data_IF_465530649969
#
_entry.id   IF_465530649969
#
_cell.length_a   1.000
_cell.length_b   1.000
_cell.length_c   1.000
_cell.angle_alpha   90.00
_cell.angle_beta   90.00
_cell.angle_gamma   90.00
#
_symmetry.space_group_name_H-M   'P 1'
#
loop_
_entity.id
_entity.type
_entity.pdbx_description
1 polymer ?
#
# COMPACT_ATOMS: atom_id res chain seq x y z
N UNK A 1 -12.90 -16.68 -6.15
CA UNK A 1 -11.47 -17.34 -6.08
C UNK A 1 -10.80 -16.12 -7.05
N UNK A 2 -8.96 -15.87 -6.25
CA UNK A 2 -7.99 -15.08 -6.85
C UNK A 2 -7.43 -15.01 -8.12
N UNK A 3 -7.18 -14.36 -8.73
CA UNK A 3 -6.65 -14.25 -10.09
C UNK A 3 -5.48 -14.98 -10.50
N UNK A 4 -5.74 -15.90 -11.42
CA UNK A 4 -5.07 -17.15 -11.75
C UNK A 4 -3.95 -16.96 -11.78
N UNK A 5 -3.26 -15.36 -12.20
CA UNK A 5 -1.95 -14.99 -12.12
C UNK A 5 -1.37 -14.52 -10.94
N UNK A 6 -2.05 -14.21 -9.29
CA UNK A 6 -1.82 -14.30 -8.38
C UNK A 6 -1.65 -16.06 -7.85
N UNK A 7 -2.81 -16.42 -7.82
CA UNK A 7 -2.67 -18.23 -7.52
C UNK A 7 -1.54 -18.67 -7.92
N UNK A 8 -0.94 -18.31 -9.26
CA UNK A 8 -0.08 -19.17 -9.67
C UNK A 8 1.88 -18.46 -8.82
N UNK A 9 1.31 -17.16 -8.46
CA UNK A 9 2.71 -16.71 -7.48
C UNK A 9 2.43 -17.56 -6.28
N UNK A 10 1.54 -17.53 -5.57
CA UNK A 10 1.35 -18.13 -3.55
C UNK A 10 1.57 -19.50 -4.15
N UNK A 11 1.33 -20.79 -5.37
CA UNK A 11 1.35 -21.64 -5.33
C UNK A 11 3.22 -21.84 -6.00
N UNK A 12 3.92 -20.98 -6.66
CA UNK A 12 5.17 -21.35 -6.29
C UNK A 12 6.18 -20.67 -5.60
N UNK A 13 5.37 -19.68 -4.62
CA UNK A 13 6.05 -19.54 -3.11
C UNK A 13 5.89 -21.18 -2.19
N UNK A 14 4.64 -21.16 -2.42
CA UNK A 14 4.54 -22.45 -1.22
C UNK A 14 5.65 -23.83 -1.74
N UNK A 15 5.58 -23.82 -2.67
CA UNK A 15 6.41 -25.30 -3.28
C UNK A 15 7.96 -24.63 -2.82
N UNK A 16 8.28 -23.32 -3.34
CA UNK A 16 9.65 -23.26 -3.08
C UNK A 16 10.21 -22.77 -1.71
N UNK A 17 9.01 -22.69 -0.72
CA UNK A 17 9.42 -22.79 0.58
C UNK A 17 9.14 -24.07 0.75
N UNK A 18 8.75 -25.45 0.32
CA UNK A 18 8.76 -26.58 0.64
C UNK A 18 9.76 -27.47 0.72
N UNK A 19 10.75 -26.83 -0.34
CA UNK A 19 11.56 -27.25 -0.80
C UNK A 19 12.71 -26.86 -0.59
N UNK A 20 13.06 -25.36 0.20
CA UNK A 20 14.09 -25.06 0.37
C UNK A 20 14.75 -26.03 1.77
N UNK A 21 16.38 -26.04 2.00
CA UNK A 21 17.33 -26.68 2.60
C UNK A 21 17.20 -26.31 3.40
N UNK A 22 17.39 -27.05 4.96
CA UNK A 22 16.60 -26.92 6.98
C UNK A 22 17.48 -25.59 6.79
N UNK A 23 18.74 -25.24 6.12
CA UNK A 23 20.00 -24.21 7.07
C UNK A 23 19.32 -22.46 6.11
N UNK A 24 18.58 -22.74 4.88
CA UNK A 24 18.42 -21.42 4.15
C UNK A 24 15.99 -21.52 4.82
N UNK A 25 16.00 -22.56 5.51
CA UNK A 25 14.50 -22.33 6.56
C UNK A 25 14.48 -21.63 7.42
N UNK A 26 13.58 -19.70 7.39
CA UNK A 26 13.45 -19.22 8.22
C UNK A 26 13.25 -19.75 9.49
N UNK A 27 12.71 -20.32 9.51
CA UNK A 27 12.06 -20.90 11.05
C UNK A 27 13.06 -21.38 11.70
N UNK A 28 13.91 -22.63 10.96
CA UNK A 28 14.83 -23.04 11.90
C UNK A 28 16.22 -22.13 12.14
N UNK A 29 15.95 -21.26 11.12
CA UNK A 29 17.52 -19.98 11.31
C UNK A 29 16.91 -19.52 12.94
N UNK A 30 15.84 -18.65 12.75
CA UNK A 30 15.16 -18.01 13.82
C UNK A 30 15.19 -18.69 14.97
N UNK A 31 14.90 -19.89 15.02
CA UNK A 31 14.76 -20.88 16.61
C UNK A 31 16.71 -20.77 16.42
N UNK A 32 17.41 -21.53 15.91
CA UNK A 32 18.47 -21.60 16.21
C UNK A 32 19.07 -20.34 16.83
N UNK A 33 18.70 -18.87 16.52
CA UNK A 33 19.31 -17.66 16.88
C UNK A 33 18.24 -17.08 18.06
N UNK A 34 17.43 -18.03 18.36
CA UNK A 34 16.85 -17.70 19.60
C UNK A 34 17.43 -18.73 20.87
N UNK A 35 17.54 -19.71 20.19
CA UNK A 35 18.61 -21.09 21.00
C UNK A 35 19.55 -20.84 21.50
N UNK A 36 20.87 -20.09 20.84
CA UNK A 36 21.94 -19.75 20.98
C UNK A 36 21.95 -18.95 22.10
N UNK A 37 20.78 -17.90 22.67
CA UNK A 37 20.47 -17.21 23.47
C UNK A 37 20.25 -17.38 25.19
N UNK A 38 19.73 -18.61 24.61
CA UNK A 38 19.42 -19.31 26.07
C UNK A 38 20.18 -20.08 26.80
N UNK A 39 20.36 -20.48 28.38
CA UNK A 39 21.42 -20.73 28.98
C UNK A 39 20.88 -22.87 29.14
N UNK A 40 21.51 -23.49 28.09
CA UNK A 40 21.20 -24.72 28.05
C UNK A 40 22.39 -25.44 27.73
N UNK A 41 22.04 -26.63 28.29
CA UNK A 41 23.57 -27.74 27.76
C UNK A 41 23.18 -27.84 26.44
N UNK A 42 24.86 -27.98 25.62
CA UNK A 42 24.63 -28.20 24.06
C UNK A 42 24.04 -29.62 23.95
N UNK A 43 24.63 -30.35 25.21
CA UNK A 43 23.07 -31.60 24.21
C UNK A 43 21.42 -31.33 24.34
N UNK A 44 20.76 -30.64 24.69
CA UNK A 44 19.87 -30.05 24.82
C UNK A 44 19.39 -29.31 23.70
N UNK A 45 20.55 -28.41 23.77
CA UNK A 45 20.46 -27.58 22.23
C UNK A 45 20.22 -28.01 21.15
N UNK A 46 20.83 -29.50 20.87
CA UNK A 46 21.01 -30.28 19.99
C UNK A 46 19.97 -31.03 19.62
N UNK A 47 19.48 -31.68 20.56
CA UNK A 47 18.01 -32.21 21.03
C UNK A 47 16.73 -31.81 20.19
N UNK A 48 16.68 -30.03 20.97
CA UNK A 48 15.81 -29.12 20.01
C UNK A 48 16.30 -28.79 18.93
N UNK A 49 17.29 -28.32 18.09
CA UNK A 49 17.51 -28.25 16.90
C UNK A 49 16.90 -29.13 16.07
N UNK A 50 17.34 -30.65 16.74
CA UNK A 50 16.93 -31.91 15.33
C UNK A 50 15.46 -31.76 15.82
N UNK A 51 14.95 -31.38 16.10
CA UNK A 51 13.32 -31.79 16.54
C UNK A 51 13.01 -30.60 16.24
N UNK A 52 13.22 -29.37 15.66
CA UNK A 52 12.79 -28.52 15.11
C UNK A 52 12.77 -28.21 13.71
N UNK A 53 13.59 -29.00 13.22
CA UNK A 53 14.12 -29.18 11.63
C UNK A 53 13.21 -30.58 11.51
N UNK A 54 13.09 -31.53 12.20
CA UNK A 54 12.04 -32.46 11.96
C UNK A 54 10.77 -32.46 11.80
N UNK A 55 10.79 -31.28 13.17
CA UNK A 55 9.21 -30.88 12.51
C UNK A 55 8.40 -30.06 11.12
N UNK A 56 9.80 -29.06 10.85
CA UNK A 56 9.73 -28.52 9.97
C UNK A 56 9.93 -29.18 8.76
N UNK A 57 10.67 -29.85 8.45
CA UNK A 57 10.75 -30.94 7.09
C UNK A 57 9.54 -31.94 6.89
N UNK A 58 9.05 -32.48 8.16
CA UNK A 58 7.59 -33.80 8.10
C UNK A 58 6.53 -32.63 7.45
N UNK A 59 5.94 -31.58 9.23
CA UNK A 59 4.79 -31.28 9.36
C UNK A 59 4.68 -29.78 8.62
N UNK A 60 5.84 -29.14 8.61
CA UNK A 60 5.09 -27.61 8.13
C UNK A 60 5.22 -27.81 6.72
N UNK A 61 6.66 -28.38 5.70
CA UNK A 61 6.57 -28.27 4.61
C UNK A 61 5.83 -29.15 3.96
N UNK A 62 5.36 -30.57 4.18
CA UNK A 62 4.10 -31.29 4.29
C UNK A 62 2.89 -30.29 4.22
N UNK A 63 2.74 -29.29 5.37
CA UNK A 63 1.44 -28.28 5.33
C UNK A 63 1.45 -27.70 3.89
N UNK A 64 2.54 -27.05 3.68
CA UNK A 64 2.81 -26.14 2.09
C UNK A 64 2.44 -27.01 1.32
N UNK A 65 3.21 -27.96 0.95
CA UNK A 65 2.27 -28.97 -0.06
C UNK A 65 0.86 -29.54 -0.09
N UNK A 66 0.72 -29.41 0.77
CA UNK A 66 -0.79 -29.68 0.64
C UNK A 66 -1.92 -28.44 0.40
N UNK A 67 -1.12 -27.32 1.41
CA UNK A 67 -1.38 -25.88 0.43
C UNK A 67 -1.53 -25.76 -1.09
N UNK A 68 -0.29 -26.00 -1.43
CA UNK A 68 -0.01 -25.36 -3.00
C UNK A 68 -0.88 -26.76 -3.87
N UNK A 69 -1.01 -27.91 -3.03
CA UNK A 69 -1.94 -28.81 -4.20
C UNK A 69 -3.29 -28.58 -3.78
N UNK A 70 -3.69 -27.61 -3.32
CA UNK A 70 -5.21 -27.37 -3.14
C UNK A 70 -5.37 -25.87 -3.76
N UNK A 71 -3.93 -25.06 -3.69
CA UNK A 71 -4.36 -23.90 -4.51
C UNK A 71 -3.87 -24.41 -6.06
N UNK A 72 -3.59 -24.96 -6.53
CA UNK A 72 -3.75 -26.01 -8.03
C UNK A 72 -5.17 -26.24 -8.94
N UNK A 73 -6.05 -26.30 -7.45
CA UNK A 73 -7.01 -27.40 -8.02
C UNK A 73 -7.88 -25.90 -7.95
N UNK A 74 -7.92 -24.81 -7.23
CA UNK A 74 -8.87 -23.99 -7.33
C UNK A 74 -8.19 -22.59 -8.45
N UNK A 75 -6.63 -22.81 -8.97
CA UNK A 75 -6.21 -21.85 -10.18
C UNK A 75 -7.02 -22.58 -11.10
N UNK A 76 -7.20 -24.01 -11.45
CA UNK A 76 -8.42 -25.00 -12.90
C UNK A 76 -9.46 -23.85 -12.48
N UNK A 77 -9.81 -23.39 -11.96
CA UNK A 77 -11.51 -22.46 -11.54
C UNK A 77 -11.11 -21.51 -11.55
N UNK A 78 -10.05 -21.06 -11.71
CA UNK A 78 -9.75 -19.76 -11.96
C UNK A 78 -9.58 -18.65 -13.28
N UNK A 79 -10.36 -17.93 -13.07
CA UNK A 79 -9.66 -17.11 -14.04
C UNK A 79 -9.30 -15.71 -13.88
N UNK A 80 -8.32 -15.08 -15.69
CA UNK A 80 -7.03 -13.83 -15.20
C UNK A 80 -7.78 -12.72 -14.82
N UNK A 81 -9.09 -12.51 -15.17
CA UNK A 81 -10.21 -11.59 -14.21
C UNK A 81 -9.21 -10.71 -12.78
N UNK A 82 -8.65 -9.21 -13.33
CA UNK A 82 -7.77 -8.77 -11.98
C UNK A 82 -8.81 -8.18 -11.03
N UNK A 83 -9.86 -7.55 -11.32
CA UNK A 83 -10.74 -6.98 -10.25
C UNK A 83 -11.71 -7.38 -9.53
N UNK A 84 -12.16 -7.17 -8.11
CA UNK A 84 -13.33 -7.94 -7.41
C UNK A 84 -14.79 -7.92 -7.95
N UNK A 85 -14.74 -6.93 -8.94
CA UNK A 85 -16.52 -6.27 -9.52
C UNK A 85 -16.58 -8.03 -10.30
N UNK A 86 -16.04 -8.69 -10.61
CA UNK A 86 -16.07 -10.00 -11.17
C UNK A 86 -16.80 -10.63 -9.79
N UNK A 87 -16.93 -10.30 -9.14
CA UNK A 87 -17.27 -11.86 -7.79
C UNK A 87 -18.77 -11.27 -7.22
N UNK A 88 -19.95 -11.99 -6.80
CA UNK A 88 -20.69 -11.64 -6.16
C UNK A 88 -20.87 -10.26 -5.15
N UNK A 89 -21.36 -9.15 -5.43
CA UNK A 89 -21.49 -7.70 -4.85
C UNK A 89 -20.09 -7.04 -4.79
N UNK A 90 -19.19 -7.33 -5.74
CA UNK A 90 -18.09 -7.17 -6.23
C UNK A 90 -17.55 -5.52 -5.69
N UNK A 91 -18.96 -4.65 -6.11
CA UNK A 91 -18.55 -3.36 -6.27
C UNK A 91 -19.00 -3.02 -5.20
N UNK A 92 -19.84 -3.25 -4.55
CA UNK A 92 -20.55 -3.03 -2.78
C UNK A 92 -19.27 -3.39 -2.37
N UNK A 93 -18.58 -4.57 -2.26
CA UNK A 93 -16.96 -4.95 -1.78
C UNK A 93 -16.15 -3.77 -2.07
N UNK A 94 -15.81 -3.31 -2.75
CA UNK A 94 -14.90 -2.13 -3.34
C UNK A 94 -15.11 -1.30 -2.80
N UNK A 95 -16.63 -0.78 -2.43
CA UNK A 95 -16.94 0.31 -2.25
C UNK A 95 -16.38 0.65 -0.47
N UNK A 96 -17.06 -0.98 -0.05
CA UNK A 96 -16.95 -1.29 1.53
C UNK A 96 -15.51 -1.01 1.73
N UNK A 97 -14.26 -1.56 0.87
CA UNK A 97 -12.75 -1.71 1.19
C UNK A 97 -12.46 -0.10 0.90
N UNK A 98 -12.38 0.41 0.25
CA UNK A 98 -12.42 2.02 0.25
C UNK A 98 -12.49 2.58 1.59
N UNK A 99 -13.97 2.74 1.52
CA UNK A 99 -14.03 3.59 2.53
C UNK A 99 -13.56 2.65 4.29
N UNK A 100 -13.33 1.50 4.36
CA UNK A 100 -12.82 1.03 5.37
C UNK A 100 -11.29 1.60 5.74
N UNK A 101 -10.62 1.66 4.42
CA UNK A 101 -9.41 1.91 4.60
C UNK A 101 -9.04 3.33 4.63
N UNK A 102 -9.99 4.15 4.34
CA UNK A 102 -9.12 5.54 3.89
C UNK A 102 -10.19 6.34 5.43
N UNK A 103 -11.27 5.68 5.79
CA UNK A 103 -12.58 6.08 7.13
C UNK A 103 -13.03 7.57 6.46
N UNK A 104 -13.69 7.45 4.87
CA UNK A 104 -14.68 8.45 4.82
C UNK A 104 -14.96 8.00 3.66
N UNK A 105 -16.39 8.40 3.50
CA UNK A 105 -17.22 7.98 2.28
C UNK A 105 -16.80 8.82 0.76
N UNK A 106 -16.31 8.12 -0.18
CA UNK A 106 -16.05 8.39 -1.25
C UNK A 106 -16.80 7.91 -2.71
N UNK A 107 -16.78 8.72 -3.48
CA UNK A 107 -17.32 8.01 -5.05
C UNK A 107 -16.02 7.94 -5.40
N UNK A 108 -15.85 6.48 -5.95
CA UNK A 108 -14.78 5.90 -7.10
C UNK A 108 -14.52 6.88 -8.22
N UNK A 109 -15.52 7.26 -8.76
CA UNK A 109 -15.64 7.75 -10.03
C UNK A 109 -15.03 9.21 -9.90
N UNK A 110 -15.58 10.08 -8.90
CA UNK A 110 -15.00 11.30 -8.70
C UNK A 110 -13.66 11.04 -8.01
N UNK A 111 -13.07 10.02 -7.67
CA UNK A 111 -12.01 9.96 -7.29
C UNK A 111 -10.72 10.20 -8.20
N UNK A 112 -11.47 8.88 -9.34
CA UNK A 112 -10.40 9.02 -10.63
C UNK A 112 -10.37 9.83 -11.15
N UNK A 113 -11.50 11.19 -11.60
CA UNK A 113 -11.80 11.87 -12.27
C UNK A 113 -10.65 13.17 -11.58
N UNK A 114 -10.82 13.38 -10.14
CA UNK A 114 -9.92 14.43 -9.26
C UNK A 114 -8.28 13.90 -9.27
N UNK A 115 -8.06 12.37 -9.50
CA UNK A 115 -6.77 11.61 -10.19
C UNK A 115 -6.13 12.40 -11.14
N UNK A 116 -7.22 11.91 -12.42
CA UNK A 116 -6.70 12.23 -13.58
C UNK A 116 -6.12 14.24 -13.21
N UNK A 117 -6.64 14.88 -12.98
CA UNK A 117 -6.35 16.26 -12.47
C UNK A 117 -4.81 16.51 -11.90
N UNK A 118 -4.79 15.40 -10.74
CA UNK A 118 -3.91 15.74 -10.10
C UNK A 118 -2.26 14.97 -10.85
N UNK A 119 -2.64 13.95 -11.32
CA UNK A 119 -1.71 13.43 -12.10
C UNK A 119 -1.20 14.52 -13.51
N UNK A 120 -1.76 14.78 -13.91
CA UNK A 120 -1.75 15.97 -15.35
C UNK A 120 -1.24 16.95 -14.62
N UNK A 121 -0.98 17.73 -13.42
CA UNK A 121 -0.60 18.52 -13.02
C UNK A 121 0.84 18.50 -11.70
N UNK A 122 1.05 17.29 -11.45
CA UNK A 122 2.13 16.92 -11.38
C UNK A 122 3.03 16.81 -12.32
N UNK A 123 2.59 15.82 -13.32
CA UNK A 123 3.26 15.80 -14.62
C UNK A 123 3.88 17.54 -15.31
N UNK A 124 2.84 18.36 -15.19
CA UNK A 124 3.22 19.33 -15.90
C UNK A 124 4.93 20.01 -14.81
N UNK A 125 4.05 20.30 -13.44
CA UNK A 125 5.24 20.68 -12.47
C UNK A 125 6.95 19.32 -12.79
N UNK A 126 6.86 18.31 -12.72
CA UNK A 126 8.34 17.85 -12.87
C UNK A 126 8.45 17.76 -14.31
N UNK A 127 7.92 18.97 -15.32
CA UNK A 127 8.43 18.77 -16.43
C UNK A 127 9.26 19.58 -16.23
N UNK A 128 8.64 21.12 -15.76
CA UNK A 128 9.16 22.43 -15.27
C UNK A 128 10.82 22.19 -14.94
N UNK A 129 10.54 21.24 -13.43
CA UNK A 129 11.31 21.00 -12.48
C UNK A 129 12.53 20.19 -13.28
N UNK A 130 12.35 19.32 -13.90
CA UNK A 130 13.75 18.55 -14.70
C UNK A 130 14.29 19.26 -15.62
N UNK A 131 13.49 20.28 -16.49
CA UNK A 131 13.75 21.85 -17.24
C UNK A 131 15.16 22.82 -16.66
N UNK A 132 15.13 22.51 -14.92
CA UNK A 132 15.69 23.71 -13.99
C UNK A 132 17.11 22.92 -13.52
N UNK A 133 17.22 21.76 -13.81
CA UNK A 133 18.02 20.42 -13.26
C UNK A 133 17.67 19.98 -11.90
N UNK A 134 16.32 20.32 -11.64
CA UNK A 134 15.17 19.85 -10.38
C UNK A 134 15.55 18.32 -10.46
N UNK A 135 16.54 17.22 -9.99
CA UNK A 135 16.23 15.91 -10.12
C UNK A 135 15.38 15.84 -8.87
N UNK A 136 14.93 14.32 -8.54
CA UNK A 136 14.68 14.07 -6.84
C UNK A 136 14.06 12.58 -7.48
N UNK A 137 13.59 11.94 -6.57
CA UNK A 137 13.50 10.38 -6.17
C UNK A 137 12.35 10.02 -5.66
N UNK A 138 11.33 9.29 -6.26
CA UNK A 138 10.50 9.40 -5.06
C UNK A 138 10.88 8.67 -3.43
N UNK A 139 10.32 8.95 -2.85
CA UNK A 139 10.48 8.33 -1.45
C UNK A 139 9.09 7.56 -0.82
N UNK A 140 9.72 6.03 -0.30
CA UNK A 140 8.70 5.25 0.15
C UNK A 140 7.77 5.74 1.21
N UNK A 141 6.42 5.69 0.72
CA UNK A 141 5.62 5.55 1.60
C UNK A 141 5.62 4.64 3.13
N UNK A 142 5.96 4.39 4.30
CA UNK A 142 5.77 3.29 5.02
C UNK A 142 4.41 3.05 5.31
N UNK A 143 3.49 2.44 4.30
CA UNK A 143 2.49 1.80 5.03
C UNK A 143 2.10 0.48 6.03
N UNK A 144 3.45 -0.26 5.55
CA UNK A 144 3.49 -1.46 6.48
C UNK A 144 4.37 -1.16 7.29
N UNK A 145 4.40 -0.22 7.80
CA UNK A 145 5.86 0.15 9.11
C UNK A 145 5.94 -0.40 10.69
N UNK A 146 4.58 -0.58 10.51
CA UNK A 146 4.07 -1.25 11.99
C UNK A 146 2.93 -2.12 11.88
N UNK A 147 3.30 -3.35 12.01
CA UNK A 147 2.47 -4.25 11.98
C UNK A 147 1.05 -4.94 12.94
N UNK A 148 1.64 -4.14 14.09
CA UNK A 148 0.72 -4.06 15.25
C UNK A 148 -0.32 -3.22 15.15
N UNK A 149 -0.03 -2.16 13.98
CA UNK A 149 -0.79 -1.13 14.06
C UNK A 149 -2.38 -1.75 12.71
N UNK A 150 -3.28 -1.28 13.20
CA UNK A 150 -4.40 -1.66 12.23
C UNK A 150 -4.41 -1.29 10.82
N UNK A 151 -4.79 -1.39 10.07
CA UNK A 151 -4.93 -1.19 8.54
C UNK A 151 -5.21 0.30 8.47
N UNK A 152 -6.18 0.45 9.08
CA UNK A 152 -6.86 1.72 8.68
C UNK A 152 -5.76 3.03 9.19
N UNK A 153 -5.31 2.80 10.36
CA UNK A 153 -4.01 3.56 11.16
C UNK A 153 -3.00 3.49 10.11
N UNK A 154 -2.70 2.48 9.58
CA UNK A 154 -1.41 2.45 8.74
C UNK A 154 -1.92 3.56 7.50
N UNK A 155 -3.06 2.96 6.59
CA UNK A 155 -3.40 3.89 5.55
C UNK A 155 -3.51 5.49 5.71
N UNK A 156 -3.66 6.06 7.18
CA UNK A 156 -4.02 7.23 7.72
C UNK A 156 -2.73 7.96 7.98
N UNK A 157 -1.91 7.15 8.38
CA UNK A 157 -0.48 7.24 8.76
C UNK A 157 0.58 7.30 7.33
N UNK A 158 0.02 6.77 6.58
CA UNK A 158 1.10 6.78 5.23
C UNK A 158 0.23 8.14 3.95
N UNK A 159 -0.70 8.45 4.63
CA UNK A 159 -1.67 9.48 4.01
C UNK A 159 -0.82 11.07 4.93
N UNK A 160 -0.58 10.82 6.22
CA UNK A 160 -0.28 11.86 7.21
C UNK A 160 1.35 12.23 6.51
N UNK A 161 2.13 11.00 6.44
CA UNK A 161 3.32 11.27 5.63
C UNK A 161 3.32 11.87 4.23
N UNK A 162 2.49 12.15 3.54
CA UNK A 162 2.56 12.26 2.21
C UNK A 162 1.76 13.92 2.41
N UNK A 163 0.90 14.27 3.63
CA UNK A 163 0.57 15.20 3.96
C UNK A 163 1.46 16.02 4.43
N UNK A 164 2.45 15.41 5.51
CA UNK A 164 3.69 16.54 6.30
C UNK A 164 4.86 16.93 5.18
N UNK A 165 4.76 16.06 4.18
CA UNK A 165 6.09 16.63 2.48
C UNK A 165 5.17 17.78 1.90
N UNK A 166 3.70 17.90 1.77
CA UNK A 166 3.04 18.47 0.95
C UNK A 166 3.20 19.81 1.99
N UNK A 167 2.79 19.89 3.04
CA UNK A 167 2.62 21.19 4.54
C UNK A 167 4.28 22.04 4.30
N UNK A 168 5.79 21.12 4.33
CA UNK A 168 6.35 21.59 4.12
C UNK A 168 6.59 22.34 2.53
N UNK A 169 6.64 21.49 1.70
CA UNK A 169 6.58 22.33 0.48
C UNK A 169 5.61 23.47 0.07
N UNK A 170 4.61 23.59 0.62
CA UNK A 170 3.86 24.90 0.63
C UNK A 170 3.93 26.22 1.72
N UNK A 171 4.86 25.75 2.72
CA UNK A 171 4.55 26.33 3.91
C UNK A 171 6.02 27.37 3.71
N UNK A 172 7.25 26.63 2.85
CA UNK A 172 8.56 27.38 3.01
C UNK A 172 8.45 28.75 1.46
N UNK A 173 8.55 29.61 1.85
CA UNK A 173 8.98 30.55 1.00
C UNK A 173 9.70 30.53 -0.36
N UNK A 174 10.71 29.45 -0.10
CA UNK A 174 11.57 29.08 -1.52
C UNK A 174 11.93 27.58 -1.06
N UNK A 175 11.15 26.75 -2.08
CA UNK A 175 11.89 25.11 -1.78
C UNK A 175 12.93 24.72 -3.02
N UNK A 176 13.83 23.88 -2.39
CA UNK A 176 14.95 22.91 -3.37
C UNK A 176 14.19 22.61 -4.39
N UNK A 177 14.71 23.10 -5.89
CA UNK A 177 14.03 22.54 -7.25
C UNK A 177 13.99 20.74 -7.02
N UNK A 178 15.37 20.31 -6.17
CA UNK A 178 15.15 18.45 -6.28
C UNK A 178 14.25 17.88 -5.06
N UNK A 179 14.12 18.94 -3.76
CA UNK A 179 13.32 18.26 -3.12
C UNK A 179 11.70 18.39 -3.05
N UNK A 180 11.14 19.69 -4.24
CA UNK A 180 9.87 19.57 -4.76
C UNK A 180 9.52 18.33 -5.69
N UNK A 181 11.06 18.47 -6.25
CA UNK A 181 10.79 17.43 -7.18
C UNK A 181 10.62 15.68 -6.83
N UNK A 182 11.21 15.54 -5.65
CA UNK A 182 11.17 14.27 -4.51
C UNK A 182 9.85 14.07 -4.27
N UNK A 183 9.32 15.43 -3.67
CA UNK A 183 7.59 15.25 -3.62
C UNK A 183 6.73 15.07 -4.22
N UNK A 184 6.70 15.52 -5.43
CA UNK A 184 5.83 15.07 -6.63
C UNK A 184 6.00 14.20 -7.20
N UNK A 185 7.31 13.25 -7.09
CA UNK A 185 7.70 11.72 -7.20
C UNK A 185 6.90 10.58 -6.80
N UNK A 186 6.79 11.29 -5.45
CA UNK A 186 6.20 10.52 -4.20
C UNK A 186 4.65 10.33 -4.08
N UNK A 187 3.99 11.84 -4.82
CA UNK A 187 2.59 12.36 -5.15
C UNK A 187 2.22 11.85 -6.03
N UNK A 188 3.14 11.74 -7.31
CA UNK A 188 2.51 11.05 -8.42
C UNK A 188 2.61 9.73 -8.40
N UNK A 189 3.08 8.62 -7.36
CA UNK A 189 2.90 7.41 -7.35
C UNK A 189 1.86 6.70 -6.07
N UNK A 190 1.59 7.71 -5.73
CA UNK A 190 0.28 7.59 -4.72
C UNK A 190 -0.76 7.76 -5.66
N UNK A 191 -0.41 8.83 -6.35
CA UNK A 191 -1.62 9.09 -7.23
C UNK A 191 -2.47 7.69 -8.48
N UNK A 192 -1.28 7.23 -9.22
CA UNK A 192 -1.04 6.14 -10.11
C UNK A 192 -1.50 5.11 -9.51
N UNK A 193 -1.23 4.68 -8.38
CA UNK A 193 -1.87 3.98 -6.74
C UNK A 193 -2.96 3.85 -6.94
N UNK A 194 -4.25 5.20 -6.27
CA UNK A 194 -5.29 5.46 -6.72
C UNK A 194 -6.15 5.52 -8.13
N UNK A 195 -5.43 5.45 -9.17
CA UNK A 195 -6.16 5.54 -10.31
C UNK A 195 -5.88 4.36 -10.87
N UNK A 196 -4.74 3.10 -10.48
CA UNK A 196 -4.37 1.77 -11.27
C UNK A 196 -6.04 0.49 -10.43
N UNK A 197 -5.96 1.10 -9.16
CA UNK A 197 -6.76 0.29 -7.84
C UNK A 197 -8.15 0.93 -8.30
N UNK A 198 -8.86 2.04 -8.47
CA UNK A 198 -10.03 2.58 -9.32
C UNK A 198 -10.49 1.76 -10.70
N UNK A 199 -8.92 1.96 -11.49
CA UNK A 199 -9.00 1.59 -12.94
C UNK A 199 -9.36 -0.13 -13.09
N UNK A 200 -8.68 -0.75 -12.19
CA UNK A 200 -8.85 -2.58 -11.82
C UNK A 200 -10.14 -2.81 -11.67
N UNK A 201 -10.84 -1.93 -10.12
CA UNK A 201 -11.95 -2.84 -9.44
C UNK A 201 -12.96 -1.84 -9.71
N UNK A 202 -13.40 -1.22 -10.61
CA UNK A 202 -14.48 -0.02 -10.74
C UNK A 202 -14.43 -0.14 -12.23
N UNK A 203 -13.38 0.28 -12.99
CA UNK A 203 -13.57 0.69 -14.79
C UNK A 203 -12.92 -0.81 -15.77
N UNK A 204 -12.90 -2.01 -14.67
CA UNK A 204 -12.53 -3.08 -15.22
C UNK A 204 -11.25 -2.79 -16.17
N UNK A 205 -10.58 -2.59 -15.74
CA UNK A 205 -9.45 -2.67 -16.47
C UNK A 205 -8.61 -3.94 -16.30
N UNK A 206 -8.14 -4.21 -17.11
CA UNK A 206 -7.49 -5.39 -17.62
C UNK A 206 -5.36 -5.51 -16.87
N UNK A 207 -5.31 -6.55 -16.41
CA UNK A 207 -3.63 -6.51 -15.65
C UNK A 207 -2.64 -5.78 -16.50
N UNK A 208 -2.96 -6.15 -17.51
CA UNK A 208 -1.87 -5.49 -18.72
C UNK A 208 -2.14 -3.74 -18.78
N UNK A 209 -3.17 -3.28 -18.89
CA UNK A 209 -3.82 -2.12 -18.81
C UNK A 209 -3.48 -1.23 -18.07
N UNK A 210 -3.26 -1.83 -16.65
CA UNK A 210 -2.57 -1.43 -15.34
C UNK A 210 -1.53 -0.96 -15.40
N UNK A 211 -0.39 -2.33 -16.06
CA UNK A 211 0.58 -2.55 -16.44
C UNK A 211 1.37 -0.90 -16.79
N UNK A 212 0.37 -1.06 -18.06
CA UNK A 212 0.73 -0.46 -19.09
C UNK A 212 0.72 1.26 -18.45
N UNK A 213 -0.27 1.77 -18.01
CA UNK A 213 -0.62 3.19 -17.51
C UNK A 213 0.48 3.09 -16.24
N UNK A 214 0.95 2.19 -15.32
CA UNK A 214 1.67 2.29 -14.06
C UNK A 214 3.04 3.25 -15.00
N UNK A 215 3.85 2.15 -16.20
CA UNK A 215 4.68 2.68 -17.00
C UNK A 215 5.05 3.69 -18.13
N UNK A 216 3.37 3.85 -18.37
CA UNK A 216 3.40 5.35 -19.24
C UNK A 216 3.31 6.41 -18.19
N UNK A 217 2.90 6.37 -16.79
CA UNK A 217 3.40 7.60 -15.60
C UNK A 217 4.27 7.84 -14.75
N UNK A 218 5.09 6.84 -15.08
CA UNK A 218 6.60 6.52 -13.99
C UNK A 218 7.78 6.40 -14.89
N UNK A 219 9.01 6.07 -13.95
CA UNK A 219 10.02 5.76 -14.16
C UNK A 219 9.74 4.28 -13.81
N UNK A 220 8.95 3.31 -13.20
CA UNK A 220 9.06 2.33 -12.64
C UNK A 220 9.72 1.22 -13.61
N UNK A 221 10.26 0.40 -13.48
CA UNK A 221 10.61 -0.90 -14.56
C UNK A 221 9.34 -1.99 -14.89
N UNK A 222 9.54 -2.88 -15.66
CA UNK A 222 8.42 -3.50 -15.66
C UNK A 222 8.34 -4.65 -14.27
N UNK A 223 9.27 -5.01 -13.72
CA UNK A 223 8.37 -5.82 -12.92
C UNK A 223 8.39 -5.51 -11.44
N UNK A 224 8.51 -3.81 -11.48
CA UNK A 224 8.41 -3.23 -10.27
C UNK A 224 6.59 -3.20 -10.84
N UNK A 225 6.10 -2.46 -11.85
CA UNK A 225 4.91 -2.28 -12.52
C UNK A 225 4.10 -3.14 -12.03
N UNK A 226 4.40 -4.73 -12.66
CA UNK A 226 3.78 -5.69 -12.75
C UNK A 226 3.52 -6.07 -11.01
N UNK A 227 4.31 -5.97 -10.29
CA UNK A 227 4.53 -5.96 -8.83
C UNK A 227 3.25 -5.34 -7.95
N UNK A 228 3.44 -3.92 -8.28
CA UNK A 228 2.61 -3.24 -7.65
C UNK A 228 1.09 -3.17 -8.47
N UNK A 229 0.58 -3.41 -9.42
CA UNK A 229 -0.75 -4.40 -9.86
C UNK A 229 -1.12 -5.54 -9.07
N UNK A 230 0.09 -6.47 -8.91
CA UNK A 230 -0.55 -7.30 -8.06
C UNK A 230 -0.98 -7.12 -7.04
N UNK A 231 -0.02 -6.50 -5.89
CA UNK A 231 -0.27 -5.76 -4.68
C UNK A 231 -1.79 -5.10 -4.85
N UNK A 232 -2.27 -3.99 -5.62
CA UNK A 232 -3.25 -3.76 -5.89
C UNK A 232 -4.36 -4.70 -5.64
N UNK A 233 -4.51 -5.81 -6.71
CA UNK A 233 -5.24 -7.01 -6.95
C UNK A 233 -5.58 -7.60 -5.82
N UNK A 234 -4.59 -7.40 -4.60
CA UNK A 234 -4.61 -8.86 -3.52
C UNK A 234 -5.29 -7.76 -2.40
N UNK A 235 -5.25 -6.47 -2.26
CA UNK A 235 -5.83 -5.56 -1.31
C UNK A 235 -6.25 -4.44 -1.79
N UNK A 236 -7.73 -4.46 -2.62
CA UNK A 236 -8.01 -3.51 -3.30
C UNK A 236 -8.63 -2.11 -2.22
N UNK A 237 -8.79 -0.84 -2.55
CA UNK A 237 -8.61 0.07 -1.92
C UNK A 237 -7.04 0.51 -0.33
N UNK A 238 -6.08 -0.31 -0.69
CA UNK A 238 -5.20 -0.05 0.90
C UNK A 238 -4.64 0.69 0.29
N UNK A 239 -3.84 0.82 -1.44
CA UNK A 239 -2.47 1.34 -1.80
C UNK A 239 -3.05 2.67 -2.43
N UNK A 240 -4.60 2.64 -2.06
CA UNK A 240 -5.31 3.99 -3.17
C UNK A 240 -5.77 5.39 -1.63
N UNK A 241 -5.55 4.46 -0.56
CA UNK A 241 -5.66 5.16 0.92
C UNK A 241 -4.79 6.54 0.94
N UNK A 242 -3.39 5.91 0.83
CA UNK A 242 -2.72 7.70 1.31
C UNK A 242 -2.74 8.95 0.42
N UNK A 243 -3.75 8.25 -0.95
CA UNK A 243 -3.53 9.50 -1.64
C UNK A 243 -4.39 10.05 -1.53
N UNK A 244 -6.20 9.35 -0.33
CA UNK A 244 -7.48 9.69 -0.55
C UNK A 244 -7.03 10.68 0.78
N UNK A 245 -6.38 9.77 1.79
CA UNK A 245 -6.19 10.53 2.77
C UNK A 245 -5.81 11.96 2.44
N UNK A 246 -4.38 12.24 1.70
CA UNK A 246 -3.80 13.52 1.65
C UNK A 246 -4.67 14.49 1.19
N UNK A 247 -5.87 14.28 0.11
CA UNK A 247 -6.73 15.01 -0.62
C UNK A 247 -7.66 15.87 0.65
N UNK A 248 -8.24 14.48 1.21
CA UNK A 248 -9.28 15.35 2.35
C UNK A 248 -8.19 15.96 3.46
N UNK A 249 -7.39 15.88 4.00
CA UNK A 249 -6.67 16.71 4.78
C UNK A 249 -5.82 18.29 3.89
N UNK A 250 -5.56 17.92 2.84
CA UNK A 250 -5.78 19.18 1.81
C UNK A 250 -7.11 19.98 2.07
N UNK A 251 -8.26 19.37 1.88
CA UNK A 251 -9.79 20.00 1.57
C UNK A 251 -9.99 20.56 3.15
N UNK A 252 -9.89 19.53 4.25
CA UNK A 252 -9.74 20.19 6.00
C UNK A 252 -9.11 21.12 6.24
N UNK A 253 -7.72 21.29 5.62
CA UNK A 253 -7.08 22.67 5.77
C UNK A 253 -7.33 23.95 5.37
N UNK A 254 -8.28 23.85 4.18
CA UNK A 254 -8.36 24.80 3.37
C UNK A 254 -9.00 26.10 4.40
N UNK A 255 -8.28 27.19 4.21
CA UNK A 255 -8.33 28.59 5.07
C UNK A 255 -7.53 28.15 6.08
N UNK A 256 -6.34 27.66 6.14
CA UNK A 256 -5.34 27.81 7.36
C UNK A 256 -4.02 27.77 7.28
N UNK A 257 -3.16 27.57 7.70
CA UNK A 257 -1.95 27.32 7.56
C UNK A 257 -1.86 25.80 7.24
N UNK A 258 -0.72 25.17 6.36
CA UNK A 258 -0.24 23.64 6.33
C UNK A 258 0.39 23.27 7.52
N UNK A 259 1.57 23.99 7.78
CA UNK A 259 2.54 23.84 8.86
C UNK A 259 1.43 23.64 10.27
N UNK A 260 0.44 24.94 10.68
CA UNK A 260 0.02 25.02 11.68
C UNK A 260 -0.99 23.74 12.21
N UNK A 261 -1.61 23.15 10.94
CA UNK A 261 -2.79 21.99 10.66
C UNK A 261 -1.69 21.14 11.10
N UNK A 262 -0.64 20.74 10.45
CA UNK A 262 -0.09 19.81 10.41
C UNK A 262 0.16 19.19 12.31
N UNK A 263 0.82 20.13 12.83
CA UNK A 263 0.88 20.08 14.42
C UNK A 263 -0.39 19.75 15.09
N UNK A 264 -1.36 20.33 14.83
CA UNK A 264 -2.89 19.80 15.05
C UNK A 264 -2.90 18.46 14.88
N UNK A 265 -2.65 17.87 13.68
CA UNK A 265 -2.74 16.58 12.94
C UNK A 265 -1.99 15.64 14.21
N UNK A 266 -0.48 15.94 14.63
CA UNK A 266 -0.04 15.53 15.15
C UNK A 266 -0.27 15.47 16.73
N UNK A 267 -0.90 16.26 17.30
CA UNK A 267 -1.42 16.44 19.13
C UNK A 267 -2.07 15.95 18.57
N UNK A 268 -3.49 15.37 18.12
CA UNK A 268 -4.75 14.89 18.06
C UNK A 268 -4.81 12.99 18.43
N UNK A 269 -3.42 13.00 17.56
CA UNK A 269 -3.21 11.60 17.17
C UNK A 269 -3.96 11.07 15.98
N UNK A 270 -4.10 9.61 15.71
CA UNK A 270 -4.62 9.09 14.72
C UNK A 270 -5.76 8.80 15.13
N UNK A 271 -6.79 10.18 14.07
CA UNK A 271 -7.86 9.92 14.01
C UNK A 271 -8.62 9.55 12.97
N UNK A 272 -9.61 8.85 13.35
CA UNK A 272 -10.37 8.36 11.98
C UNK A 272 -11.02 9.66 10.79
N UNK A 273 -11.04 9.52 9.78
CA UNK A 273 -10.97 10.75 8.86
C UNK A 273 -12.44 11.58 8.84
N UNK A 274 -13.32 10.58 9.44
CA UNK A 274 -14.47 11.04 9.36
C UNK A 274 -14.85 11.80 10.67
N UNK A 275 -14.24 11.59 11.55
CA UNK A 275 -14.13 12.25 12.78
C UNK A 275 -13.89 13.89 12.59
N UNK A 276 -12.50 14.27 11.49
CA UNK A 276 -11.92 15.22 11.09
C UNK A 276 -12.96 15.64 10.02
N UNK A 277 -14.40 16.29 10.64
CA UNK A 277 -15.13 16.85 9.72
C UNK A 277 -14.13 18.75 10.47
N UNK A 278 -15.03 19.78 9.14
CA UNK A 278 -14.67 20.73 9.20
C UNK A 278 -15.51 21.59 10.16
N UNK A 279 -14.81 22.31 11.11
CA UNK A 279 -15.89 22.97 12.55
C UNK A 279 -17.11 23.75 11.25
N UNK A 280 -18.00 23.28 11.58
CA UNK A 280 -19.29 23.50 10.77
C UNK A 280 -18.65 25.70 12.07
N UNK A 281 -18.67 26.26 10.61
CA UNK A 281 -18.57 27.98 11.06
C UNK A 281 -19.86 28.61 12.08
N UNK A 282 -19.70 28.23 13.28
CA UNK A 282 -20.36 28.91 14.07
C UNK A 282 -20.60 30.71 14.03
N UNK A 283 -20.54 30.80 13.00
CA UNK A 283 -20.43 32.30 12.84
C UNK A 283 -22.17 32.59 12.85
N UNK A 284 -22.62 32.46 14.22
CA UNK A 284 -23.90 33.06 15.06
C UNK A 284 -22.81 34.62 15.47
N UNK A 285 -22.57 35.55 15.00
CA UNK A 285 -22.76 36.94 15.41
C UNK A 285 -23.14 37.22 16.75
N UNK A 286 -23.12 37.05 17.62
CA UNK A 286 -24.05 37.71 19.31
C UNK A 286 -24.50 39.07 18.85
N UNK A 287 -25.88 39.20 18.50
CA UNK A 287 -25.81 40.71 18.60
C UNK A 287 -26.81 41.31 19.39
#
# INVERSE_FOLDING_TARGET
VLPSFILRKVIAQCDSFAELPAEDCPFIRSFETKLAKIDLSEDEKKVLQAKCTETVSGSVNTGYKRLAAYLRQLEHQSVSVAGVWQLPKGEDYYGFTLRYYCGVENDPRQLYDLGKTQLAAIEGELAILNSMNGNGEEKAIEQDADPTESMQFRCYYAGLQLYEQYARIVSESSVDPSEKATYLRTDQLSTIKLMVDIGIHQKQWLREQAVMFIKEHSNLMDLEAQQMVDEIVVKPGYYAAPKIVLMHLIELQQGRSAAEFLEELKEAGPTPLIRLQKPVSSSVEEV
#
